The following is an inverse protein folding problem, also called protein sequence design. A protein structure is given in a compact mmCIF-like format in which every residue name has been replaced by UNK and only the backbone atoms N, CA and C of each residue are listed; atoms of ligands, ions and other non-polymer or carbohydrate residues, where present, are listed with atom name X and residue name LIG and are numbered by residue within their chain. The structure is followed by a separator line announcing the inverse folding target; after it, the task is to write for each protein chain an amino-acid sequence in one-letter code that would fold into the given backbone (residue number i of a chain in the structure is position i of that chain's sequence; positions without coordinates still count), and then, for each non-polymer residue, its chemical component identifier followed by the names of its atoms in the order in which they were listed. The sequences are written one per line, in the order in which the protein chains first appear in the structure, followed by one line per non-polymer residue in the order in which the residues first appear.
data_IF_602838563499
#
_entry.id   IF_602838563499
#
_cell.length_a   1.000
_cell.length_b   1.000
_cell.length_c   1.000
_cell.angle_alpha   90.00
_cell.angle_beta   90.00
_cell.angle_gamma   90.00
#
_symmetry.space_group_name_H-M   'P 1'
#
loop_
_entity.id
_entity.type
_entity.pdbx_description
1 polymer ?
#
# COMPACT_ATOMS: atom_id res chain seq x y z
N UNK A 1 6.97 -11.63 -10.95
CA UNK A 1 8.57 -12.27 -10.77
C UNK A 1 9.35 -10.62 -10.15
N UNK A 2 9.05 -9.64 -10.66
CA UNK A 2 10.07 -9.13 -9.32
C UNK A 2 10.16 -8.62 -7.63
N UNK A 3 8.56 -8.55 -7.80
CA UNK A 3 8.16 -8.75 -6.48
C UNK A 3 8.49 -10.31 -5.49
N UNK A 4 8.70 -11.24 -6.21
CA UNK A 4 9.10 -12.25 -5.57
C UNK A 4 10.63 -12.50 -5.50
N UNK A 5 11.43 -12.16 -6.27
CA UNK A 5 12.81 -12.08 -6.83
C UNK A 5 13.51 -10.90 -5.81
N UNK A 6 12.81 -9.80 -5.20
CA UNK A 6 13.04 -9.15 -4.02
C UNK A 6 12.75 -8.98 -2.91
N UNK A 7 11.30 -10.07 -2.52
CA UNK A 7 11.31 -11.03 -1.00
C UNK A 7 12.10 -12.10 -1.01
N UNK A 8 12.95 -12.94 -1.94
CA UNK A 8 13.87 -13.80 -1.66
C UNK A 8 15.13 -13.43 -1.56
N UNK A 9 15.84 -11.97 -1.95
CA UNK A 9 17.21 -11.54 -2.01
C UNK A 9 16.80 -10.90 -0.78
N UNK A 10 18.07 -11.09 0.43
CA UNK A 10 19.01 -11.90 0.10
C UNK A 10 18.70 -13.17 0.37
N UNK A 11 18.85 -14.42 0.14
CA UNK A 11 19.11 -15.84 0.05
C UNK A 11 18.91 -16.43 1.73
N UNK A 12 17.76 -15.59 2.38
CA UNK A 12 17.77 -16.29 3.70
C UNK A 12 16.54 -16.88 3.37
N UNK A 13 16.65 -18.26 3.55
CA UNK A 13 15.68 -19.43 4.37
C UNK A 13 15.56 -19.23 5.61
N UNK A 14 14.47 -18.86 5.55
CA UNK A 14 13.95 -18.37 7.02
C UNK A 14 13.13 -17.44 7.45
N UNK A 15 11.80 -17.85 7.51
CA UNK A 15 10.36 -17.37 8.27
C UNK A 15 10.60 -16.05 8.35
N UNK A 16 11.20 -15.17 8.14
CA UNK A 16 11.47 -13.54 8.51
C UNK A 16 11.68 -12.76 7.54
N UNK A 17 10.31 -11.93 6.80
CA UNK A 17 10.69 -11.17 6.46
C UNK A 17 11.39 -9.94 6.79
N UNK A 18 11.92 -9.92 7.93
CA UNK A 18 12.73 -8.46 8.23
C UNK A 18 14.14 -8.33 8.20
N UNK A 19 14.69 -9.27 7.50
CA UNK A 19 15.80 -9.28 6.65
C UNK A 19 15.99 -8.63 4.72
N UNK A 20 14.95 -8.71 4.92
CA UNK A 20 14.99 -8.33 3.25
C UNK A 20 14.67 -6.63 2.73
N UNK A 21 15.41 -6.35 1.76
CA UNK A 21 15.55 -5.18 1.16
C UNK A 21 14.23 -4.22 1.15
N UNK A 22 13.02 -4.94 0.58
CA UNK A 22 11.76 -5.15 0.58
C UNK A 22 11.10 -4.50 2.08
N UNK A 23 11.86 -4.90 3.11
CA UNK A 23 10.79 -4.80 4.22
C UNK A 23 11.92 -3.49 4.99
N UNK A 24 13.19 -3.23 4.84
CA UNK A 24 13.71 -2.22 5.08
C UNK A 24 12.63 -0.73 4.57
N UNK A 25 12.72 -0.62 3.19
CA UNK A 25 11.82 -0.04 2.35
C UNK A 25 10.02 0.06 2.81
N UNK A 26 9.71 -0.85 3.07
CA UNK A 26 8.26 -0.51 4.16
C UNK A 26 8.60 -0.20 5.37
N UNK A 27 9.47 -0.61 6.32
CA UNK A 27 9.35 0.50 7.39
C UNK A 27 10.33 1.93 7.30
N UNK A 28 10.69 1.92 6.41
CA UNK A 28 11.30 3.66 6.34
C UNK A 28 9.70 4.86 5.71
N UNK A 29 8.75 3.96 5.32
CA UNK A 29 7.30 4.54 5.06
C UNK A 29 5.97 4.22 5.74
N UNK A 30 6.85 2.83 6.68
CA UNK A 30 5.40 2.78 7.81
C UNK A 30 5.53 4.26 8.74
N UNK A 31 5.74 4.87 9.50
CA UNK A 31 5.62 5.51 10.44
C UNK A 31 4.64 6.58 9.52
N UNK A 32 4.67 6.65 8.09
CA UNK A 32 3.71 8.31 7.60
C UNK A 32 2.44 7.53 7.80
N UNK A 33 2.30 6.01 7.29
CA UNK A 33 0.91 5.22 7.84
C UNK A 33 0.43 5.37 9.42
N UNK A 34 1.11 4.85 10.13
CA UNK A 34 0.69 5.09 11.50
C UNK A 34 -0.03 5.60 11.54
N UNK A 35 -0.39 7.15 11.62
CA UNK A 35 -1.37 7.84 11.66
C UNK A 35 -2.71 7.36 11.03
N UNK A 36 -2.99 6.57 9.93
CA UNK A 36 -3.84 6.35 9.68
C UNK A 36 -4.09 5.22 9.82
N UNK A 37 -3.39 3.79 10.89
CA UNK A 37 -4.16 3.24 11.56
C UNK A 37 -3.11 2.06 11.01
N UNK A 38 -2.29 2.13 9.44
CA UNK A 38 -2.20 0.78 9.09
C UNK A 38 -0.50 0.89 9.08
N UNK A 39 -0.02 1.52 10.19
CA UNK A 39 1.78 1.25 10.09
C UNK A 39 2.41 0.50 9.82
N UNK A 40 2.20 -0.39 9.46
CA UNK A 40 2.76 -2.08 9.16
C UNK A 40 3.73 -1.58 7.86
N UNK A 41 5.17 -2.42 8.02
CA UNK A 41 5.70 -2.99 6.74
C UNK A 41 5.18 -3.32 5.14
N UNK A 42 4.34 -3.86 5.77
CA UNK A 42 3.76 -5.08 4.51
C UNK A 42 2.67 -4.41 4.39
N UNK A 43 2.05 -3.51 4.92
CA UNK A 43 0.62 -2.37 4.07
C UNK A 43 1.79 -1.52 3.17
N UNK A 44 2.60 -0.72 3.74
CA UNK A 44 3.68 -0.07 2.92
C UNK A 44 3.87 -0.23 1.52
N UNK A 45 4.82 -1.33 1.58
CA UNK A 45 4.54 -2.24 0.54
C UNK A 45 3.92 -2.44 -0.22
N UNK A 46 2.53 -3.10 -0.24
CA UNK A 46 1.26 -3.29 -0.78
C UNK A 46 0.99 -1.98 -1.89
N UNK A 47 1.17 -0.76 -1.28
CA UNK A 47 0.94 0.57 -1.64
C UNK A 47 1.58 0.71 -2.28
N UNK A 48 3.00 0.64 -2.41
CA UNK A 48 3.87 1.13 -3.03
C UNK A 48 3.77 0.74 -4.42
N UNK A 49 3.29 -0.92 -4.49
CA UNK A 49 3.42 -1.43 -5.91
C UNK A 49 1.86 -1.45 -5.86
N UNK A 50 1.02 -0.99 -5.75
CA UNK A 50 0.17 -0.65 -5.98
C UNK A 50 0.02 0.31 -6.97
N UNK A 51 0.67 1.39 -6.66
CA UNK A 51 1.37 2.35 -8.04
C UNK A 51 1.44 1.90 -9.03
N UNK A 52 1.73 1.01 -9.45
CA UNK A 52 2.26 0.35 -10.75
C UNK A 52 0.88 -0.47 -11.08
N UNK A 53 0.15 -1.19 -10.09
CA UNK A 53 -1.20 -1.87 -11.00
C UNK A 53 -1.51 -1.87 -9.42
N UNK A 54 -3.00 -1.86 -9.62
CA UNK A 54 -3.68 -1.69 -8.24
C UNK A 54 -4.00 -3.15 -7.91
N UNK A 55 -4.12 -3.72 -9.03
CA UNK A 55 -4.04 -5.49 -8.50
C UNK A 55 -3.61 -6.26 -8.02
N UNK A 56 -2.20 -5.58 -7.82
CA UNK A 56 -0.78 -6.14 -7.33
C UNK A 56 -1.08 -5.95 -5.68
N UNK A 57 -1.66 -5.05 -5.12
CA UNK A 57 -2.36 -4.89 -3.84
C UNK A 57 -2.34 -6.13 -3.01
N UNK A 58 -3.17 -7.01 -4.05
CA UNK A 58 -3.18 -8.18 -3.06
C UNK A 58 -2.69 -9.57 -3.52
N UNK A 59 -1.78 -9.49 -4.70
CA UNK A 59 -0.84 -10.10 -4.82
C UNK A 59 0.62 -9.77 -4.38
N UNK A 60 0.64 -8.81 -3.55
CA UNK A 60 1.92 -8.49 -2.71
C UNK A 60 1.31 -8.96 -1.47
N UNK A 61 0.53 -8.87 -0.72
CA UNK A 61 0.20 -10.08 0.32
C UNK A 61 0.47 -11.28 -0.03
N UNK A 62 -0.59 -11.68 -0.97
CA UNK A 62 -0.34 -13.25 -1.40
C UNK A 62 1.46 -13.67 -1.55
N UNK A 63 2.03 -13.08 -1.96
CA UNK A 63 4.14 -13.05 -1.91
C UNK A 63 4.49 -12.73 -0.77
N UNK A 64 3.68 -12.04 0.19
CA UNK A 64 4.59 -11.86 1.33
C UNK A 64 4.03 -12.65 2.50
N UNK A 65 2.70 -13.59 2.48
CA UNK A 65 2.27 -14.42 3.16
C UNK A 65 2.31 -15.67 2.78
N UNK A 66 3.23 -16.10 2.09
CA UNK A 66 3.93 -17.45 1.55
C UNK A 66 2.48 -18.30 0.74
N UNK A 67 0.98 -17.34 0.10
CA UNK A 67 0.59 -17.86 -0.67
C UNK A 67 -1.19 -17.19 -0.60
N UNK A 68 -2.11 -17.60 -1.24
CA UNK A 68 -3.63 -16.97 -0.82
C UNK A 68 -4.44 -16.92 -0.04
N UNK A 69 -4.23 -18.50 0.45
CA UNK A 69 -4.73 -19.40 1.58
C UNK A 69 -4.62 -18.81 2.74
N UNK A 70 -3.02 -18.05 2.82
CA UNK A 70 -3.09 -17.73 3.95
C UNK A 70 -3.27 -16.19 4.53
N UNK A 71 -3.30 -15.22 3.09
CA UNK A 71 -4.24 -13.88 3.23
C UNK A 71 -5.02 -13.86 4.50
N UNK A 72 -6.00 -14.60 4.47
CA UNK A 72 -7.86 -14.06 5.29
C UNK A 72 -6.66 -13.87 6.71
N UNK A 73 -5.95 -14.99 7.14
CA UNK A 73 -5.65 -15.41 8.70
C UNK A 73 -4.24 -14.02 9.25
N UNK A 74 -3.44 -13.87 8.40
CA UNK A 74 -2.60 -12.88 8.35
C UNK A 74 -3.57 -11.20 8.22
N UNK A 75 -4.16 -11.16 7.17
CA UNK A 75 -4.80 -10.06 7.55
C UNK A 75 -5.77 -9.47 8.87
N UNK A 76 -5.99 -10.79 9.12
CA UNK A 76 -6.87 -10.58 10.94
C UNK A 76 -6.07 -10.48 12.12
N UNK A 77 -4.81 -10.84 11.77
CA UNK A 77 -3.66 -10.52 12.49
C UNK A 77 -3.03 -9.08 13.19
N UNK A 78 -3.11 -8.45 11.64
CA UNK A 78 -2.58 -7.54 11.25
C UNK A 78 -3.49 -6.05 11.40
N UNK A 79 -4.55 -6.17 10.82
CA UNK A 79 -5.55 -5.61 10.87
C UNK A 79 -6.72 -5.41 11.40
N UNK A 80 -7.27 -4.25 12.18
CA UNK A 80 -8.21 -4.24 13.20
C UNK A 80 -9.68 -3.96 11.71
N UNK A 81 -10.58 -4.25 12.00
CA UNK A 81 -11.49 -3.70 11.08
C UNK A 81 -11.31 -2.56 10.80
N UNK A 82 -11.76 -1.63 11.65
CA UNK A 82 -11.21 -0.29 11.17
C UNK A 82 -10.13 0.11 10.02
N UNK A 83 -9.12 -0.05 10.77
CA UNK A 83 -7.64 0.27 9.82
C UNK A 83 -7.41 -1.34 8.73
N UNK A 84 -8.35 -2.05 8.33
CA UNK A 84 -8.88 -2.36 6.91
C UNK A 84 -9.39 -1.70 6.13
N UNK A 85 -11.09 -1.11 6.98
CA UNK A 85 -11.26 -0.33 6.26
C UNK A 85 -10.84 1.24 5.61
N UNK A 86 -10.25 1.45 6.39
CA UNK A 86 -9.24 2.54 6.16
C UNK A 86 -8.38 2.64 4.91
N UNK A 87 -7.41 1.11 4.96
CA UNK A 87 -6.65 0.99 3.96
C UNK A 87 -7.36 0.90 2.76
N UNK A 88 -8.89 0.23 2.99
CA UNK A 88 -8.99 -0.30 1.44
C UNK A 88 -9.90 1.09 0.95
N UNK A 89 -10.46 2.31 1.65
CA UNK A 89 -10.55 3.51 1.46
C UNK A 89 -9.20 4.64 0.72
N UNK A 90 -7.99 3.87 1.02
CA UNK A 90 -7.05 4.77 0.58
C UNK A 90 -6.44 4.15 -0.56
N UNK A 91 -6.43 3.21 -0.48
CA UNK A 91 -6.07 2.13 -1.86
C UNK A 91 -7.40 2.05 -3.19
N UNK A 92 -8.09 3.12 -3.12
CA UNK A 92 -9.44 3.50 -3.89
C UNK A 92 -8.82 4.90 -4.48
N UNK A 93 -8.54 5.66 -3.78
CA UNK A 93 -8.38 7.01 -3.62
C UNK A 93 -7.15 7.55 -4.23
N UNK A 94 -5.84 7.07 -3.67
CA UNK A 94 -4.80 7.42 -3.55
C UNK A 94 -4.27 7.76 -5.19
N UNK A 95 -2.56 7.39 -5.30
CA UNK A 95 -2.05 7.82 -6.35
C UNK A 95 -3.23 7.12 -7.52
N UNK A 96 -3.18 7.62 -9.11
CA UNK A 96 -3.42 6.68 -9.88
C UNK A 96 -2.76 5.85 -10.45
N UNK A 97 -2.63 4.66 -11.24
CA UNK A 97 -1.51 4.01 -11.97
C UNK A 97 -0.73 4.49 -12.84
N UNK A 98 0.31 4.03 -13.23
CA UNK A 98 0.94 4.26 -13.90
C UNK A 98 0.09 4.76 -15.30
N UNK A 99 -0.78 3.97 -15.81
CA UNK A 99 -1.09 4.12 -17.04
C UNK A 99 -2.20 5.19 -16.61
N UNK A 100 -2.96 5.41 -15.84
CA UNK A 100 -3.62 6.26 -15.63
C UNK A 100 -2.87 7.81 -15.90
N UNK A 101 -1.76 8.02 -15.12
CA UNK A 101 -0.85 8.83 -14.98
C UNK A 101 -0.11 9.09 -16.76
N UNK A 102 0.03 8.20 -17.05
CA UNK A 102 0.16 8.00 -18.54
C UNK A 102 -0.78 8.98 -19.30
N UNK A 103 -2.08 8.47 -19.69
CA UNK A 103 -3.25 8.89 -19.95
C UNK A 103 -3.46 10.62 -19.76
N UNK A 104 -3.44 10.88 -18.30
CA UNK A 104 -3.62 12.16 -18.17
C UNK A 104 -2.18 13.06 -18.81
N UNK A 105 -1.12 12.12 -19.00
CA UNK A 105 0.16 13.31 -19.85
C UNK A 105 -0.42 13.62 -21.12
N UNK A 106 -0.63 12.44 -21.60
CA UNK A 106 -0.95 12.32 -23.22
C UNK A 106 -2.40 13.22 -23.41
N UNK A 107 -3.36 13.45 -22.60
CA UNK A 107 -4.31 14.20 -22.82
C UNK A 107 -4.30 15.71 -22.49
N UNK A 108 -3.58 15.94 -21.73
CA UNK A 108 -3.16 17.35 -21.24
C UNK A 108 -2.23 18.20 -21.83
N UNK A 109 -1.15 16.63 -22.52
CA UNK A 109 0.10 17.55 -22.84
C UNK A 109 0.91 18.36 -21.98
N UNK A 110 0.69 18.08 -20.92
CA UNK A 110 1.85 18.77 -19.79
C UNK A 110 2.20 17.45 -18.67
N UNK A 111 3.38 17.40 -18.48
CA UNK A 111 3.83 16.98 -16.84
C UNK A 111 3.04 17.47 -15.81
N UNK A 112 3.27 18.96 -15.86
CA UNK A 112 2.56 19.50 -14.55
C UNK A 112 1.15 19.01 -14.27
N UNK A 113 0.37 18.71 -14.91
CA UNK A 113 -1.09 18.56 -14.95
C UNK A 113 -1.06 16.82 -13.92
N UNK A 114 -0.12 15.76 -14.52
CA UNK A 114 -0.22 14.62 -14.96
C UNK A 114 0.28 14.92 -12.79
N UNK A 115 1.48 15.50 -12.09
CA UNK A 115 2.14 15.34 -11.29
C UNK A 115 0.90 15.89 -9.95
N UNK A 116 0.26 17.15 -10.58
CA UNK A 116 -0.92 17.71 -9.63
C UNK A 116 -1.59 16.62 -9.11
N UNK A 117 -2.37 16.12 -10.80
CA UNK A 117 -3.18 15.42 -10.17
C UNK A 117 -3.10 14.06 -8.86
N UNK A 118 -1.76 13.31 -9.38
CA UNK A 118 -1.18 12.67 -8.46
C UNK A 118 -0.97 12.86 -7.58
N UNK A 119 -0.49 14.04 -7.05
CA UNK A 119 -0.01 14.66 -5.25
C UNK A 119 -1.57 14.93 -5.00
N UNK A 120 -2.51 15.27 -5.54
CA UNK A 120 -3.90 15.82 -5.33
C UNK A 120 -4.27 14.61 -4.82
N UNK A 121 -4.53 13.12 -5.42
CA UNK A 121 -5.36 11.97 -5.23
C UNK A 121 -4.93 11.52 -3.72
N UNK A 122 -3.20 11.36 -3.95
CA UNK A 122 -2.30 10.82 -2.87
C UNK A 122 -3.03 11.94 -1.65
N UNK A 123 -3.21 13.08 -1.85
CA UNK A 123 -3.41 14.30 -0.18
C UNK A 123 -4.85 13.39 0.25
N UNK A 124 -6.13 13.60 -1.03
CA UNK A 124 -7.37 12.94 -0.60
C UNK A 124 -7.60 11.56 -0.40
N UNK A 125 -7.17 10.86 -0.71
CA UNK A 125 -6.90 9.20 -0.11
C UNK A 125 -6.49 9.32 1.18
N UNK A 126 -5.29 10.19 1.47
CA UNK A 126 -4.74 10.14 2.83
C UNK A 126 -6.11 10.74 3.77
N UNK A 127 -6.34 11.60 3.29
CA UNK A 127 -7.09 12.84 4.28
C UNK A 127 -8.24 12.17 4.71
N UNK A 128 -8.89 11.47 3.58
CA UNK A 128 -9.53 10.14 3.76
C UNK A 128 -9.89 8.92 4.73
N UNK A 129 -8.49 7.79 4.44
CA UNK A 129 -8.19 7.29 5.23
C UNK A 129 -8.07 7.78 6.65
N UNK A 130 -7.23 8.65 6.95
CA UNK A 130 -7.27 8.99 8.61
C UNK A 130 -8.91 9.87 9.14
N UNK A 131 -9.55 10.32 7.97
CA UNK A 131 -10.53 10.88 8.92
C UNK A 131 -11.47 9.47 9.29
N UNK A 132 -11.97 8.62 8.34
CA UNK A 132 -12.42 7.04 9.00
C UNK A 132 -11.75 6.71 10.48
N UNK A 133 -10.20 6.46 9.95
CA UNK A 133 -9.63 6.21 11.03
C UNK A 133 -9.88 6.30 12.65
N UNK A 134 -9.70 8.17 12.20
CA UNK A 134 -10.03 9.14 13.70
C UNK A 134 -11.94 9.03 14.03
N UNK A 135 -12.61 8.89 13.26
CA UNK A 135 -14.11 9.39 13.14
C UNK A 135 -14.36 7.52 13.92
N UNK A 136 -14.03 6.35 13.53
CA UNK A 136 -14.27 5.00 14.09
C UNK A 136 -13.71 4.81 15.42
N UNK A 137 -12.38 5.40 15.76
CA UNK A 137 -11.89 5.66 16.57
C UNK A 137 -12.47 5.83 17.94
N UNK A 138 -13.26 7.29 17.60
CA UNK A 138 -13.85 7.76 18.39
C UNK A 138 -15.57 6.89 19.05
N UNK A 139 -16.15 6.45 18.19
CA UNK A 139 -17.41 5.47 17.80
C UNK A 139 -17.22 4.29 18.63
N UNK A 140 -16.26 3.66 18.27
CA UNK A 140 -16.18 2.01 18.64
C UNK A 140 -14.87 2.35 20.16
#
# INVERSE_FOLDING_TARGET
MIVWLLSTMPLNHGESLKGTYLWRIGSFFAPIFKWAGFGFPEAAIALIFGVIAKELVVGTFGTLFGGEENIPQALQSLFTPLSAYAFMVMSLLYIPCIASIGAIYRETGSVKWAIFSTIYSLIVGYSFALLIYRLGSLIL
#
